data_IF_820133268822
#
_entry.id   IF_820133268822
#
_cell.length_a   1.000
_cell.length_b   1.000
_cell.length_c   1.000
_cell.angle_alpha   90.00
_cell.angle_beta   90.00
_cell.angle_gamma   90.00
#
_symmetry.space_group_name_H-M   'P 1'
#
loop_
_entity.id
_entity.type
_entity.pdbx_description
1 polymer ?
#
# COMPACT_ATOMS: atom_id res chain seq x y z
N UNK A 1 -10.36 11.34 -13.39
CA UNK A 1 -9.93 10.49 -12.73
C UNK A 1 -9.42 11.24 -11.48
N UNK A 2 -9.94 10.69 -10.33
CA UNK A 2 -9.43 11.15 -9.11
C UNK A 2 -8.18 10.44 -8.95
N UNK A 3 -7.35 11.45 -8.50
CA UNK A 3 -6.12 10.82 -7.83
C UNK A 3 -5.85 10.97 -6.32
N UNK A 4 -5.92 9.91 -5.66
CA UNK A 4 -5.38 9.75 -4.04
C UNK A 4 -4.11 9.70 -3.58
N UNK A 5 -3.48 10.14 -3.02
CA UNK A 5 -1.94 9.87 -2.18
C UNK A 5 -2.42 8.78 -1.45
N UNK A 6 -1.73 7.62 -1.29
CA UNK A 6 -1.31 6.39 -0.43
C UNK A 6 0.45 6.51 0.25
N UNK A 7 0.27 7.32 1.85
CA UNK A 7 1.06 7.44 2.70
C UNK A 7 1.91 5.33 2.86
N UNK A 8 2.90 5.62 3.65
CA UNK A 8 2.95 4.30 4.44
C UNK A 8 2.31 4.06 5.45
N UNK A 9 1.83 4.72 5.91
CA UNK A 9 0.46 4.18 7.06
C UNK A 9 -0.22 3.45 6.12
N UNK A 10 -1.02 4.21 5.31
CA UNK A 10 -1.91 3.65 4.81
C UNK A 10 -1.55 1.95 4.08
N UNK A 11 -0.31 2.08 3.54
CA UNK A 11 0.39 0.58 3.21
C UNK A 11 0.49 -0.02 4.31
N UNK A 12 0.89 0.11 5.56
CA UNK A 12 1.02 -0.41 6.65
C UNK A 12 -0.08 -1.18 6.97
N UNK A 13 -1.23 -0.30 7.27
CA UNK A 13 -2.85 -0.53 7.63
C UNK A 13 -2.91 -1.97 6.26
N UNK A 14 -2.91 -1.62 5.05
CA UNK A 14 -3.90 -2.43 4.23
C UNK A 14 -2.93 -3.85 4.53
N UNK A 15 -1.27 -3.70 4.50
CA UNK A 15 -0.88 -5.35 4.92
C UNK A 15 -0.77 -6.17 5.96
N UNK A 16 -1.25 -5.26 6.73
CA UNK A 16 -0.45 -5.70 7.87
C UNK A 16 -1.94 -6.18 8.80
N UNK A 17 -2.72 -7.39 8.87
CA UNK A 17 -3.71 -8.00 9.61
C UNK A 17 -4.12 -7.72 11.09
N UNK A 18 -2.55 -7.30 11.97
CA UNK A 18 -2.79 -6.79 13.07
C UNK A 18 -2.76 -5.53 13.00
N UNK A 19 -2.72 -4.77 12.35
CA UNK A 19 -2.77 -3.57 12.52
C UNK A 19 -3.97 -3.04 12.62
N UNK A 20 -4.19 -1.79 13.57
CA UNK A 20 -5.52 -1.32 14.43
C UNK A 20 -6.23 -0.97 13.59
N UNK A 21 -5.60 -0.37 11.86
CA UNK A 21 -6.40 0.32 10.95
C UNK A 21 -6.92 -0.64 9.78
N UNK A 22 -6.37 -1.91 9.73
CA UNK A 22 -6.39 -3.03 8.63
C UNK A 22 -7.66 -2.73 8.22
N UNK A 23 -9.14 -2.91 9.43
CA UNK A 23 -10.08 -3.20 8.50
C UNK A 23 -10.66 -1.66 7.86
N UNK A 24 -10.42 -0.54 8.49
CA UNK A 24 -10.32 0.44 8.04
C UNK A 24 -10.04 1.06 6.47
N UNK A 25 -8.87 0.24 6.38
CA UNK A 25 -7.94 0.76 5.26
C UNK A 25 -8.44 -0.32 3.89
N UNK A 26 -8.81 -1.20 4.20
CA UNK A 26 -9.68 -2.47 3.61
C UNK A 26 -11.00 -2.12 3.00
N UNK A 27 -11.80 -1.34 4.12
CA UNK A 27 -12.89 -0.52 3.83
C UNK A 27 -12.98 0.39 2.82
N UNK A 28 -11.97 1.68 3.42
CA UNK A 28 -11.49 2.60 1.98
C UNK A 28 -11.36 1.91 0.84
N UNK A 29 -10.36 1.20 0.57
CA UNK A 29 -10.01 0.56 -0.76
C UNK A 29 -11.14 0.38 -1.76
N UNK A 30 -11.62 -0.32 -0.94
CA UNK A 30 -13.01 -0.99 -1.75
C UNK A 30 -14.31 -0.23 -1.90
N UNK A 31 -14.39 1.24 -1.32
CA UNK A 31 -14.83 1.93 -1.66
C UNK A 31 -14.64 2.83 -3.02
N UNK A 32 -13.16 2.99 -2.83
CA UNK A 32 -12.97 3.80 -4.13
C UNK A 32 -12.40 2.97 -5.23
N UNK A 33 -12.18 2.22 -5.13
CA UNK A 33 -11.84 1.19 -6.67
C UNK A 33 -13.28 0.75 -7.41
N UNK A 34 -13.23 0.81 -8.79
CA UNK A 34 -12.31 0.94 -9.27
C UNK A 34 -11.51 1.89 -9.73
N UNK A 35 -12.33 3.16 -9.50
CA UNK A 35 -12.86 4.82 -10.22
C UNK A 35 -11.58 5.65 -9.47
N UNK A 36 -10.68 5.18 -8.78
CA UNK A 36 -9.51 6.35 -8.31
C UNK A 36 -7.89 5.83 -8.72
N UNK A 37 -7.29 6.69 -9.12
CA UNK A 37 -5.71 6.15 -9.47
C UNK A 37 -4.97 6.79 -8.09
N UNK A 38 -4.64 5.54 -7.48
CA UNK A 38 -3.42 5.49 -6.24
C UNK A 38 -2.15 6.09 -6.84
N UNK A 39 -1.88 6.69 -5.80
CA UNK A 39 -0.59 7.81 -6.38
C UNK A 39 0.49 7.72 -5.27
N UNK A 40 1.47 7.50 -4.93
CA UNK A 40 2.75 6.84 -3.95
C UNK A 40 3.93 6.88 -4.39
N UNK A 41 5.06 6.90 -3.57
CA UNK A 41 6.54 7.44 -4.39
C UNK A 41 7.34 6.76 -3.86
N UNK A 42 8.32 6.52 -3.97
CA UNK A 42 9.60 5.94 -4.20
C UNK A 42 10.12 6.08 -2.48
N UNK A 43 10.05 6.89 -2.07
CA UNK A 43 9.92 7.11 -0.59
C UNK A 43 9.35 6.77 0.19
N UNK A 44 7.89 6.71 0.10
CA UNK A 44 7.07 5.73 0.85
C UNK A 44 6.89 4.31 0.99
N UNK A 45 7.19 3.72 -0.25
CA UNK A 45 7.91 2.34 -0.32
C UNK A 45 9.27 2.18 0.39
N UNK A 46 10.11 2.83 0.30
CA UNK A 46 11.43 2.97 1.20
C UNK A 46 11.36 2.73 2.55
N UNK A 47 10.14 3.69 2.94
CA UNK A 47 9.22 3.80 4.19
C UNK A 47 8.78 2.58 4.53
N UNK A 48 8.06 1.99 4.12
CA UNK A 48 6.85 0.51 3.74
C UNK A 48 8.63 -0.72 4.45
N UNK A 49 9.47 -1.01 3.06
CA UNK A 49 10.20 -1.89 3.38
C UNK A 49 10.79 -1.71 4.51
N UNK A 50 11.21 -0.52 5.35
CA UNK A 50 12.26 -0.58 6.06
C UNK A 50 11.29 -0.60 7.69
N UNK A 51 9.88 -0.04 7.77
CA UNK A 51 8.69 -0.70 8.87
C UNK A 51 8.88 -2.06 8.90
N UNK A 52 8.58 -2.91 7.36
CA UNK A 52 8.60 -4.86 7.69
C UNK A 52 9.88 -5.16 7.84
N UNK A 53 11.25 -4.37 7.31
CA UNK A 53 12.20 -5.23 7.37
C UNK A 53 12.57 -5.85 8.86
N UNK A 54 12.06 -5.39 9.86
CA UNK A 54 12.22 -6.35 11.30
C UNK A 54 11.33 -7.15 11.89
N UNK A 55 10.06 -7.59 10.84
CA UNK A 55 8.86 -8.02 10.71
C UNK A 55 8.91 -9.66 10.17
N UNK A 56 7.71 -10.53 10.49
CA UNK A 56 8.39 -12.01 9.72
C UNK A 56 8.30 -11.76 8.30
N UNK A 57 8.49 -13.27 7.89
CA UNK A 57 8.55 -13.26 6.46
C UNK A 57 7.18 -12.77 5.78
N UNK A 58 5.99 -13.08 5.81
CA UNK A 58 4.98 -12.81 5.61
C UNK A 58 4.55 -11.23 5.24
N UNK A 59 4.54 -10.60 5.64
CA UNK A 59 4.88 -8.66 5.70
C UNK A 59 5.92 -8.22 4.75
N UNK A 60 6.93 -8.71 4.58
CA UNK A 60 8.63 -9.11 4.43
C UNK A 60 7.48 -9.62 2.56
N UNK A 61 7.31 -10.28 2.46
CA UNK A 61 6.47 -10.63 0.90
C UNK A 61 5.77 -9.96 0.38
N UNK A 62 4.44 -9.56 1.44
CA UNK A 62 3.54 -8.47 1.16
C UNK A 62 3.96 -7.00 0.79
N UNK A 63 4.90 -6.60 1.36
CA UNK A 63 5.67 -5.43 0.75
C UNK A 63 6.35 -5.83 -0.18
N UNK A 64 7.10 -6.42 -0.49
CA UNK A 64 7.73 -6.85 -1.81
C UNK A 64 6.51 -7.31 -3.25
N UNK A 65 5.58 -7.85 -2.92
CA UNK A 65 4.58 -7.83 -3.60
C UNK A 65 3.59 -7.09 -4.30
N UNK A 66 3.25 -6.09 -3.15
CA UNK A 66 2.90 -4.49 -3.82
C UNK A 66 3.50 -3.97 -4.39
N UNK A 67 5.04 -3.89 -4.10
CA UNK A 67 5.67 -2.79 -5.00
C UNK A 67 5.92 -3.62 -6.48
N UNK A 68 6.11 -4.95 -6.36
CA UNK A 68 6.14 -5.49 -7.94
C UNK A 68 4.74 -5.21 -8.60
N UNK A 69 3.48 -5.41 -7.74
CA UNK A 69 2.38 -5.02 -8.96
C UNK A 69 1.92 -3.76 -9.15
N UNK A 70 2.94 -2.46 -8.47
CA UNK A 70 2.77 -1.29 -8.49
C UNK A 70 3.12 -1.03 -10.31
N UNK A 71 4.52 -1.72 -10.54
CA UNK A 71 5.13 -1.41 -11.75
C UNK A 71 3.78 -1.97 -12.73
N UNK A 72 3.33 -2.90 -12.55
CA UNK A 72 2.10 -3.61 -13.80
C UNK A 72 0.62 -3.04 -13.59
N UNK A 73 0.64 -2.43 -12.45
CA UNK A 73 -0.87 -2.10 -12.17
C UNK A 73 -0.81 -0.40 -12.63
N UNK A 74 -2.35 -0.41 -13.86
CA UNK A 74 -2.20 1.10 -14.18
C UNK A 74 -3.04 2.23 -13.46
N UNK A 75 -3.46 1.47 -12.24
CA UNK A 75 -4.80 2.33 -11.31
C UNK A 75 -3.43 2.90 -10.48
N UNK A 76 -1.88 2.13 -10.11
CA UNK A 76 -0.95 2.96 -9.41
C UNK A 76 0.14 3.19 -10.08
N UNK A 77 0.67 4.16 -9.65
CA UNK A 77 1.39 5.20 -10.28
C UNK A 77 2.10 6.22 -8.95
N UNK A 78 3.68 5.64 -9.27
CA UNK A 78 4.71 6.47 -8.60
C UNK A 78 4.61 7.74 -9.46
N UNK A 79 4.40 8.66 -8.18
CA UNK A 79 4.66 10.19 -8.32
C UNK A 79 5.33 11.25 -7.73
#
# INVERSE_FOLDING_TARGET
MKKVFADTGYWIALLNPHDELHLKARNVTASLLPNIRIVTSEMVFTELLNAFSKQGLLLKRAAISLINQSFSNPNMVLG
#
